data_IF_835654135052
#
_entry.id   IF_835654135052
#
_cell.length_a   1.000
_cell.length_b   1.000
_cell.length_c   1.000
_cell.angle_alpha   90.00
_cell.angle_beta   90.00
_cell.angle_gamma   90.00
#
_symmetry.space_group_name_H-M   'P 1'
#
loop_
_entity.id
_entity.type
_entity.pdbx_description
1 polymer ?
#
# COMPACT_ATOMS: atom_id res chain seq x y z
N UNK A 1 3.54 -77.05 47.24
CA UNK A 1 4.56 -77.00 46.18
C UNK A 1 3.48 -77.24 44.59
N UNK A 2 3.35 -76.61 43.29
CA UNK A 2 4.28 -75.29 43.02
C UNK A 2 2.66 -74.44 42.30
N UNK A 3 2.67 -72.91 42.66
CA UNK A 3 1.48 -72.24 42.15
C UNK A 3 1.73 -71.62 40.82
N UNK A 4 0.57 -71.38 40.00
CA UNK A 4 0.95 -71.02 38.69
C UNK A 4 0.48 -69.39 38.42
N UNK A 5 1.45 -69.37 37.12
CA UNK A 5 1.47 -67.83 36.59
C UNK A 5 0.04 -67.27 36.48
N UNK A 6 0.49 -66.47 36.20
CA UNK A 6 0.14 -64.94 35.20
C UNK A 6 -0.85 -63.73 36.05
N UNK A 7 -0.83 -62.72 34.96
CA UNK A 7 -0.17 -61.85 34.12
C UNK A 7 0.41 -60.43 34.46
N UNK A 8 1.17 -59.78 34.05
CA UNK A 8 2.38 -58.95 34.33
C UNK A 8 1.14 -57.64 33.08
N UNK A 9 0.64 -56.81 33.47
CA UNK A 9 -0.18 -55.52 33.07
C UNK A 9 0.98 -54.52 32.76
N UNK A 10 1.04 -54.35 31.11
CA UNK A 10 1.49 -53.61 31.38
C UNK A 10 0.74 -51.77 31.14
N UNK A 11 1.67 -51.27 32.10
CA UNK A 11 0.99 -49.43 31.78
C UNK A 11 2.49 -48.66 31.24
N UNK A 12 1.99 -48.22 30.19
CA UNK A 12 2.83 -47.31 29.44
C UNK A 12 3.14 -45.72 30.46
N UNK A 13 3.75 -45.38 30.27
CA UNK A 13 4.11 -44.29 31.24
C UNK A 13 3.55 -43.18 30.60
N UNK A 14 2.43 -42.43 31.09
CA UNK A 14 2.17 -41.15 30.55
C UNK A 14 2.93 -40.13 30.14
N UNK A 15 3.36 -40.18 28.81
CA UNK A 15 4.05 -38.75 28.88
C UNK A 15 3.07 -37.62 28.72
N UNK A 16 3.18 -36.41 29.43
CA UNK A 16 2.77 -35.39 29.43
C UNK A 16 3.14 -34.40 28.27
N UNK A 17 2.88 -34.77 27.27
CA UNK A 17 3.39 -33.62 26.81
C UNK A 17 3.22 -32.47 27.01
N UNK A 18 4.36 -31.44 27.27
CA UNK A 18 3.75 -29.71 27.01
C UNK A 18 2.89 -29.65 26.18
N UNK A 19 2.20 -28.54 25.78
CA UNK A 19 1.29 -28.22 24.77
C UNK A 19 2.57 -27.05 24.19
N UNK A 20 3.22 -27.64 23.09
CA UNK A 20 3.79 -26.74 21.71
C UNK A 20 3.62 -24.88 22.17
N UNK A 21 4.06 -24.15 22.63
CA UNK A 21 3.95 -22.85 23.04
C UNK A 21 4.05 -22.48 21.50
N UNK A 22 3.32 -22.95 20.67
CA UNK A 22 4.12 -21.81 19.23
C UNK A 22 3.48 -20.58 19.37
N UNK A 23 5.08 -19.71 19.68
CA UNK A 23 5.07 -18.78 19.86
C UNK A 23 5.10 -18.39 18.67
N UNK A 24 4.29 -18.08 17.54
CA UNK A 24 3.77 -17.27 16.33
C UNK A 24 4.58 -15.91 16.48
N UNK A 25 5.44 -15.79 15.39
CA UNK A 25 6.05 -14.43 15.38
C UNK A 25 5.62 -13.17 14.90
N UNK A 26 4.70 -12.74 15.69
CA UNK A 26 3.84 -11.36 15.82
C UNK A 26 4.34 -10.33 14.79
N UNK A 27 4.51 -10.45 13.34
CA UNK A 27 4.17 -9.34 12.46
C UNK A 27 3.18 -7.86 12.87
N UNK A 28 4.27 -7.10 13.45
CA UNK A 28 3.16 -5.93 13.86
C UNK A 28 3.02 -5.60 12.42
N UNK A 29 1.98 -5.49 11.87
CA UNK A 29 1.11 -4.64 10.51
C UNK A 29 1.44 -3.34 11.30
N UNK A 30 2.36 -2.37 10.81
CA UNK A 30 2.55 -1.04 10.64
C UNK A 30 1.41 -0.65 9.98
N UNK A 31 0.43 -0.07 10.69
CA UNK A 31 -0.85 0.80 9.62
C UNK A 31 -0.01 1.94 9.24
N UNK A 32 0.28 2.07 7.86
CA UNK A 32 0.94 2.80 7.07
C UNK A 32 -0.16 4.21 6.88
N UNK A 33 0.32 5.02 7.47
CA UNK A 33 -0.32 6.83 7.68
C UNK A 33 -0.26 6.40 6.21
N UNK A 34 -1.56 7.65 5.82
CA UNK A 34 -2.12 8.00 4.48
C UNK A 34 -0.80 9.02 3.90
N UNK A 35 -0.94 8.91 2.39
CA UNK A 35 0.41 9.95 1.87
C UNK A 35 0.01 11.17 1.96
N UNK A 36 0.91 11.73 2.81
CA UNK A 36 0.57 13.66 2.52
C UNK A 36 0.77 14.16 1.83
N UNK A 37 0.64 15.42 1.80
CA UNK A 37 1.40 16.40 0.39
C UNK A 37 2.89 16.33 1.02
N UNK A 38 3.75 16.42 1.75
CA UNK A 38 5.38 16.02 1.85
C UNK A 38 5.44 14.28 1.61
N UNK A 39 4.76 13.83 1.31
CA UNK A 39 4.92 12.55 0.89
C UNK A 39 5.40 12.35 -1.23
N UNK A 40 4.12 13.42 -1.23
CA UNK A 40 4.38 13.55 -3.14
C UNK A 40 5.64 14.29 -2.82
N UNK A 41 6.00 15.30 -2.23
CA UNK A 41 7.23 16.07 -2.71
C UNK A 41 8.40 15.06 -2.75
N UNK A 42 8.46 14.27 -1.27
CA UNK A 42 9.69 13.60 -1.01
C UNK A 42 9.82 12.54 -2.01
N UNK A 43 8.36 11.29 -2.81
CA UNK A 43 9.03 11.08 -3.81
C UNK A 43 8.81 11.35 -4.89
N UNK A 44 8.39 12.06 -4.98
CA UNK A 44 7.97 12.70 -6.73
C UNK A 44 8.90 14.39 -6.91
N UNK A 45 9.38 14.82 -6.14
CA UNK A 45 10.12 16.24 -6.48
C UNK A 45 11.85 15.62 -6.24
N UNK A 46 12.08 15.41 -4.87
CA UNK A 46 13.45 14.84 -4.23
C UNK A 46 13.74 13.89 -4.92
N UNK A 47 13.42 12.84 -5.11
CA UNK A 47 13.66 11.46 -5.85
C UNK A 47 14.06 11.84 -7.47
N UNK A 48 15.16 11.36 -7.92
CA UNK A 48 15.35 11.34 -9.51
C UNK A 48 14.38 10.37 -10.04
N UNK A 49 14.07 8.66 -9.17
CA UNK A 49 13.69 7.90 -9.81
C UNK A 49 12.60 8.76 -10.06
N UNK A 50 11.26 9.17 -8.96
CA UNK A 50 10.38 10.18 -8.96
C UNK A 50 10.14 10.96 -9.83
N UNK A 51 10.81 11.75 -10.19
CA UNK A 51 10.66 12.10 -10.76
C UNK A 51 10.69 12.06 -12.49
N UNK A 52 11.19 10.57 -12.83
CA UNK A 52 11.24 9.76 -14.00
C UNK A 52 9.95 9.42 -14.31
N UNK A 53 9.39 8.97 -13.34
CA UNK A 53 8.51 8.09 -13.19
C UNK A 53 7.22 9.53 -13.67
N UNK A 54 7.05 10.50 -13.33
CA UNK A 54 5.37 11.59 -13.08
C UNK A 54 6.16 12.16 -14.50
N UNK A 55 7.19 12.11 -14.71
CA UNK A 55 7.56 13.05 -16.43
C UNK A 55 6.71 11.95 -17.26
N UNK A 56 7.06 10.36 -17.30
CA UNK A 56 6.53 9.80 -18.15
C UNK A 56 4.63 9.42 -17.88
N UNK A 57 4.40 9.38 -17.03
CA UNK A 57 2.80 9.55 -16.56
C UNK A 57 2.33 11.07 -17.01
N UNK A 58 2.96 11.96 -16.71
CA UNK A 58 2.64 13.28 -17.55
C UNK A 58 2.46 13.28 -19.51
N UNK A 59 3.76 12.49 -19.86
CA UNK A 59 3.46 12.33 -21.43
C UNK A 59 2.38 11.31 -21.64
N UNK A 60 2.47 9.96 -21.10
CA UNK A 60 1.44 8.93 -21.14
C UNK A 60 -0.37 9.46 -20.95
N UNK A 61 -0.34 10.30 -20.17
CA UNK A 61 -1.75 10.60 -19.74
C UNK A 61 -1.91 12.14 -20.00
N UNK A 62 -1.64 13.17 -19.50
CA UNK A 62 -1.47 14.94 -19.88
C UNK A 62 -0.81 15.60 -20.83
N UNK A 63 -0.27 14.66 -21.84
CA UNK A 63 0.30 14.94 -23.11
C UNK A 63 -0.54 15.57 -24.06
N UNK A 64 -1.78 14.64 -24.30
CA UNK A 64 -2.57 15.59 -25.34
C UNK A 64 -3.77 15.96 -24.88
N UNK A 65 -4.35 16.97 -25.51
CA UNK A 65 -5.34 17.82 -24.80
C UNK A 65 -6.74 17.11 -24.78
N UNK A 66 -7.42 17.42 -23.68
CA UNK A 66 -8.12 16.89 -23.11
C UNK A 66 -9.75 17.07 -23.79
N UNK A 67 -9.31 18.16 -24.83
CA UNK A 67 -10.36 18.65 -25.83
C UNK A 67 -10.13 17.34 -27.36
N UNK A 68 -11.38 17.01 -27.79
CA UNK A 68 -11.96 16.14 -28.98
C UNK A 68 -12.81 17.11 -29.87
N UNK A 69 -12.44 17.28 -30.99
CA UNK A 69 -13.31 17.93 -31.92
C UNK A 69 -14.31 16.88 -32.37
N UNK A 70 -15.29 17.45 -32.23
CA UNK A 70 -16.46 15.68 -32.87
C UNK A 70 -17.69 16.36 -32.22
N UNK A 71 -18.33 16.97 -31.57
CA UNK A 71 -19.62 17.25 -30.90
C UNK A 71 -20.01 15.82 -29.48
N UNK A 72 -21.35 15.64 -29.51
CA UNK A 72 -21.64 14.62 -28.94
C UNK A 72 -20.70 12.98 -28.72
N UNK A 73 -19.96 12.83 -29.63
CA UNK A 73 -19.42 11.68 -29.53
C UNK A 73 -17.90 11.65 -29.24
N UNK A 74 -17.56 12.86 -29.15
CA UNK A 74 -16.74 13.77 -28.92
C UNK A 74 -16.32 13.71 -27.33
N UNK A 75 -17.72 13.89 -26.86
CA UNK A 75 -17.68 14.61 -25.36
C UNK A 75 -16.90 13.44 -24.48
N UNK A 76 -17.54 12.07 -24.95
CA UNK A 76 -16.80 11.02 -23.78
C UNK A 76 -15.44 10.92 -24.31
N UNK A 77 -14.95 11.42 -25.19
CA UNK A 77 -13.23 10.85 -25.35
C UNK A 77 -12.78 12.14 -24.79
N UNK A 78 -13.33 13.35 -24.42
CA UNK A 78 -12.69 14.63 -23.75
C UNK A 78 -12.78 14.41 -22.57
N UNK A 79 -13.96 14.06 -21.87
CA UNK A 79 -13.95 13.39 -20.23
C UNK A 79 -13.10 12.01 -19.75
N UNK A 80 -13.14 11.55 -20.64
CA UNK A 80 -12.00 9.98 -20.50
C UNK A 80 -10.34 10.68 -20.50
N UNK A 81 -10.16 11.53 -21.59
CA UNK A 81 -9.03 12.06 -21.58
C UNK A 81 -8.76 13.42 -20.03
N UNK A 82 -9.50 13.53 -19.83
CA UNK A 82 -9.69 14.85 -18.24
C UNK A 82 -9.68 14.19 -17.31
N UNK A 83 -9.85 12.97 -17.37
CA UNK A 83 -9.84 12.27 -16.40
C UNK A 83 -8.49 11.69 -16.04
N UNK A 84 -8.07 10.93 -17.03
CA UNK A 84 -6.38 10.32 -17.15
C UNK A 84 -5.56 11.75 -16.60
N UNK A 85 -5.56 12.62 -17.11
CA UNK A 85 -5.31 14.08 -16.80
C UNK A 85 -5.32 15.00 -15.35
N UNK A 86 -6.51 14.34 -14.47
CA UNK A 86 -6.58 14.55 -13.27
C UNK A 86 -5.58 14.23 -12.59
N UNK A 87 -5.68 12.70 -12.64
CA UNK A 87 -4.62 12.14 -11.52
C UNK A 87 -3.20 12.59 -11.56
N UNK A 88 -2.92 12.93 -12.86
CA UNK A 88 -1.46 13.89 -12.73
C UNK A 88 -1.26 15.22 -12.45
N UNK A 89 -2.30 15.55 -12.49
CA UNK A 89 -2.41 17.37 -11.83
C UNK A 89 -2.27 16.83 -10.34
N UNK A 90 -3.29 16.05 -9.87
CA UNK A 90 -3.61 15.81 -8.25
C UNK A 90 -1.88 15.78 -7.73
N UNK A 91 -1.51 14.80 -8.54
CA UNK A 91 0.11 14.66 -7.89
C UNK A 91 0.76 16.51 -7.77
N UNK A 92 0.76 16.75 -8.94
CA UNK A 92 1.72 18.29 -8.87
C UNK A 92 0.84 19.15 -7.71
N UNK A 93 -0.45 19.04 -7.86
CA UNK A 93 -1.34 20.02 -6.61
C UNK A 93 -0.35 19.85 -5.44
N UNK A 94 -0.30 18.16 -5.02
CA UNK A 94 0.23 17.77 -3.27
C UNK A 94 1.57 18.40 -3.45
N UNK A 95 2.60 18.05 -4.63
CA UNK A 95 4.09 18.72 -4.73
C UNK A 95 3.79 20.44 -4.19
N UNK A 96 2.93 20.93 -4.73
CA UNK A 96 2.93 22.30 -4.72
C UNK A 96 2.28 22.93 -3.59
N UNK A 97 1.51 22.04 -2.67
CA UNK A 97 1.12 22.50 -1.44
C UNK A 97 2.13 22.25 -0.11
N UNK A 98 2.71 21.09 -0.88
CA UNK A 98 4.01 20.98 -0.11
C UNK A 98 5.34 22.01 0.21
N UNK A 99 5.47 22.49 -1.26
CA UNK A 99 6.29 23.80 -1.13
C UNK A 99 5.94 25.10 -0.94
N UNK A 100 4.51 25.38 -0.77
CA UNK A 100 3.89 26.64 -0.30
C UNK A 100 4.34 26.57 1.33
N UNK A 101 5.33 28.22 1.34
CA UNK A 101 5.80 28.58 2.72
C UNK A 101 4.63 28.47 3.65
N UNK A 102 3.81 28.63 3.46
CA UNK A 102 2.36 28.82 4.65
C UNK A 102 1.62 26.98 4.95
N UNK A 103 2.19 26.29 4.30
CA UNK A 103 1.80 24.70 4.52
C UNK A 103 2.01 24.33 5.87
N UNK A 104 0.99 24.60 6.61
CA UNK A 104 0.82 23.97 8.11
C UNK A 104 0.72 22.28 7.65
N UNK A 105 1.80 21.32 7.96
CA UNK A 105 0.94 19.93 7.48
C UNK A 105 0.15 19.81 8.25
N UNK A 106 -0.29 18.02 7.44
CA UNK A 106 -1.92 17.97 8.20
C UNK A 106 -1.43 17.53 9.55
N UNK A 107 -1.24 18.87 10.87
CA UNK A 107 -0.95 18.05 12.01
C UNK A 107 -1.60 17.29 12.81
N UNK A 108 -1.53 16.04 12.63
CA UNK A 108 -2.50 14.27 12.87
C UNK A 108 -3.34 14.75 14.10
N UNK A 109 -4.69 14.87 13.50
CA UNK A 109 -5.98 14.65 14.73
C UNK A 109 -5.75 13.15 14.94
#
# INVERSE_FOLDING_TARGET
>A
MIKAVEPTQETTPIQTEEPDQEQGNFVRNRAMKRASPETYRNVFDLDMNGQRVLDHLQLTFANKSTYVRGGQDAERESCFRAGQASVVSFIFNQINKANDPNYQGDIDE
#
